data_IF_400501383389
#
_entry.id   IF_400501383389
#
_cell.length_a   1.000
_cell.length_b   1.000
_cell.length_c   1.000
_cell.angle_alpha   90.00
_cell.angle_beta   90.00
_cell.angle_gamma   90.00
#
_symmetry.space_group_name_H-M   'P 1'
#
loop_
_entity.id
_entity.type
_entity.pdbx_description
1 polymer ?
#
# COMPACT_ATOMS: atom_id res chain seq x y z
N UNK A 1 45.29 -40.94 29.52
CA UNK A 1 45.15 -40.31 28.15
C UNK A 1 43.70 -41.10 27.69
N UNK A 2 42.96 -39.91 27.21
CA UNK A 2 41.91 -41.05 26.90
C UNK A 2 41.30 -39.68 24.94
N UNK A 3 41.26 -40.45 24.66
CA UNK A 3 41.94 -40.02 22.84
C UNK A 3 39.53 -39.65 22.48
N UNK A 4 39.54 -37.89 21.52
CA UNK A 4 38.41 -37.71 21.74
C UNK A 4 38.14 -38.48 20.07
N UNK A 5 36.74 -39.31 20.16
CA UNK A 5 35.87 -39.42 19.31
C UNK A 5 34.96 -38.79 18.19
N UNK A 6 35.39 -37.82 17.58
CA UNK A 6 34.87 -37.31 16.43
C UNK A 6 34.08 -38.15 15.51
N UNK A 7 32.93 -38.72 15.76
CA UNK A 7 31.90 -39.01 14.34
C UNK A 7 31.39 -37.82 14.04
N UNK A 8 32.04 -37.50 13.24
CA UNK A 8 31.17 -36.68 12.15
C UNK A 8 30.49 -37.45 11.02
N UNK A 9 29.17 -37.33 11.09
CA UNK A 9 27.90 -37.35 9.80
C UNK A 9 28.25 -37.39 8.96
N UNK A 10 28.22 -38.47 7.88
CA UNK A 10 28.22 -38.35 6.47
C UNK A 10 26.85 -37.34 5.81
N UNK A 11 25.93 -37.44 6.31
CA UNK A 11 24.94 -36.53 5.95
C UNK A 11 24.87 -35.13 5.53
N UNK A 12 26.12 -34.54 5.10
CA UNK A 12 26.55 -33.06 5.09
C UNK A 12 26.74 -33.13 3.59
N UNK A 13 26.95 -34.25 2.37
CA UNK A 13 27.64 -34.34 1.23
C UNK A 13 26.39 -34.15 -0.10
N UNK A 14 24.91 -34.19 0.28
CA UNK A 14 24.23 -33.95 -0.65
C UNK A 14 23.57 -32.60 -1.25
N UNK A 15 24.71 -32.44 -1.90
CA UNK A 15 24.01 -31.65 -3.09
C UNK A 15 22.85 -31.08 -3.12
N UNK A 16 22.63 -30.25 -2.97
CA UNK A 16 20.73 -30.03 -3.44
C UNK A 16 20.64 -30.16 -4.79
N UNK A 17 19.92 -30.48 -5.25
CA UNK A 17 20.02 -30.53 -6.84
C UNK A 17 18.87 -29.01 -6.84
N UNK A 18 19.45 -28.27 -7.46
CA UNK A 18 18.66 -27.23 -8.00
C UNK A 18 17.53 -27.44 -9.40
N UNK A 19 16.54 -28.40 -9.04
CA UNK A 19 15.43 -28.80 -10.30
C UNK A 19 15.11 -26.97 -10.69
N UNK A 20 15.66 -26.37 -11.62
CA UNK A 20 15.41 -25.31 -12.38
C UNK A 20 13.95 -25.41 -12.78
N UNK A 21 12.47 -24.81 -12.53
CA UNK A 21 11.61 -25.08 -13.36
C UNK A 21 12.02 -24.93 -15.09
N UNK A 22 11.21 -25.71 -15.89
CA UNK A 22 11.69 -25.78 -17.17
C UNK A 22 11.48 -24.49 -17.73
N UNK A 23 12.22 -23.43 -18.82
CA UNK A 23 12.23 -22.20 -19.34
C UNK A 23 10.60 -21.90 -19.63
N UNK A 24 9.59 -21.98 -19.72
CA UNK A 24 8.53 -21.96 -20.07
C UNK A 24 7.13 -21.53 -19.20
N UNK A 25 7.48 -20.86 -17.52
CA UNK A 25 6.39 -20.37 -17.28
C UNK A 25 6.62 -18.54 -17.16
N UNK A 26 6.60 -18.33 -18.57
CA UNK A 26 6.37 -16.68 -18.82
C UNK A 26 5.33 -16.18 -17.22
N UNK A 27 5.87 -15.33 -16.89
CA UNK A 27 5.72 -14.45 -15.86
C UNK A 27 3.76 -14.06 -16.21
N UNK A 28 2.81 -14.56 -16.16
CA UNK A 28 1.74 -13.88 -16.11
C UNK A 28 1.49 -13.12 -15.57
N UNK A 29 0.67 -11.47 -15.52
CA UNK A 29 0.84 -10.93 -15.05
C UNK A 29 -0.72 -11.18 -14.01
N UNK A 30 -0.49 -10.63 -12.22
CA UNK A 30 -1.45 -11.00 -11.46
C UNK A 30 -2.86 -11.04 -11.98
N UNK A 31 -3.54 -10.20 -13.18
CA UNK A 31 -4.44 -10.28 -13.63
C UNK A 31 -5.31 -11.64 -13.77
N UNK A 32 -4.02 -12.95 -14.41
CA UNK A 32 -5.25 -13.48 -15.25
C UNK A 32 -4.93 -14.67 -14.20
N UNK A 33 -4.70 -14.53 -12.85
CA UNK A 33 -4.89 -15.47 -11.90
C UNK A 33 -6.54 -15.28 -10.83
N UNK A 34 -7.10 -14.07 -11.03
CA UNK A 34 -8.26 -13.66 -10.63
C UNK A 34 -9.75 -14.13 -12.02
N UNK A 35 -9.48 -14.38 -12.69
CA UNK A 35 -10.68 -14.47 -13.92
C UNK A 35 -10.70 -15.76 -14.14
N UNK A 36 -9.08 -16.91 -14.05
CA UNK A 36 -9.47 -18.44 -13.72
C UNK A 36 -10.14 -18.85 -12.86
N UNK A 37 -10.14 -18.33 -11.69
CA UNK A 37 -10.90 -19.13 -10.59
C UNK A 37 -12.60 -18.86 -10.68
N UNK A 38 -12.87 -17.53 -11.45
CA UNK A 38 -14.16 -17.73 -11.27
C UNK A 38 -14.99 -18.90 -12.50
N UNK A 39 -13.93 -18.72 -13.83
CA UNK A 39 -14.42 -19.11 -15.07
C UNK A 39 -14.12 -20.92 -14.66
N UNK A 40 -12.98 -21.41 -13.51
CA UNK A 40 -13.14 -22.62 -13.34
C UNK A 40 -14.54 -23.15 -11.93
N UNK A 41 -15.04 -21.94 -11.52
CA UNK A 41 -16.27 -22.27 -10.88
C UNK A 41 -17.24 -22.00 -11.61
N UNK A 42 -17.44 -21.80 -12.51
CA UNK A 42 -18.61 -22.03 -13.61
C UNK A 42 -18.45 -23.43 -14.20
N UNK A 43 -17.27 -23.39 -14.77
CA UNK A 43 -17.01 -24.72 -15.61
C UNK A 43 -17.64 -26.25 -13.99
N UNK A 44 -17.40 -26.33 -12.80
CA UNK A 44 -17.60 -26.52 -12.07
C UNK A 44 -18.93 -26.87 -11.78
N UNK A 45 -19.93 -25.78 -11.99
CA UNK A 45 -21.31 -26.22 -12.08
C UNK A 45 -22.49 -26.29 -13.15
N UNK A 46 -21.26 -26.74 -14.19
CA UNK A 46 -21.96 -27.11 -15.71
C UNK A 46 -22.37 -25.66 -16.76
N UNK A 47 -21.90 -25.02 -15.98
CA UNK A 47 -21.97 -23.54 -16.91
C UNK A 47 -21.46 -23.19 -18.09
N UNK A 48 -21.44 -23.79 -19.39
CA UNK A 48 -20.19 -22.91 -20.20
C UNK A 48 -21.09 -21.29 -20.64
N UNK A 49 -20.18 -20.67 -19.92
CA UNK A 49 -20.14 -19.13 -19.88
C UNK A 49 -19.94 -18.54 -21.36
N UNK A 50 -19.42 -19.51 -22.33
CA UNK A 50 -19.21 -19.06 -23.47
C UNK A 50 -20.47 -19.16 -24.48
N UNK A 51 -21.49 -20.17 -23.99
CA UNK A 51 -22.61 -20.34 -24.78
C UNK A 51 -23.87 -19.51 -24.46
N UNK A 52 -23.89 -19.05 -22.97
CA UNK A 52 -24.20 -18.52 -22.36
C UNK A 52 -24.48 -16.63 -23.02
N UNK A 53 -23.09 -16.46 -23.36
CA UNK A 53 -22.46 -15.33 -24.04
C UNK A 53 -22.98 -15.17 -25.15
N UNK A 54 -23.36 -16.13 -25.87
CA UNK A 54 -23.45 -16.63 -27.51
C UNK A 54 -25.10 -16.04 -27.31
N UNK A 55 -25.86 -16.61 -26.44
CA UNK A 55 -27.25 -16.51 -26.38
C UNK A 55 -28.05 -15.44 -25.88
N UNK A 56 -26.98 -14.50 -25.45
CA UNK A 56 -27.33 -13.24 -24.56
C UNK A 56 -26.79 -12.13 -25.67
N UNK A 57 -25.92 -12.53 -26.42
CA UNK A 57 -25.61 -11.58 -27.39
C UNK A 57 -24.30 -10.31 -26.90
N UNK A 58 -24.20 -10.75 -25.60
CA UNK A 58 -22.51 -10.51 -24.93
C UNK A 58 -21.58 -10.13 -25.45
N UNK A 59 -20.46 -8.87 -26.26
CA UNK A 59 -19.53 -9.27 -27.06
C UNK A 59 -18.22 -9.60 -26.03
N UNK A 60 -17.98 -11.06 -25.95
CA UNK A 60 -16.73 -11.40 -25.49
C UNK A 60 -15.37 -11.05 -25.91
N UNK A 61 -14.25 -10.91 -24.63
CA UNK A 61 -12.80 -10.29 -25.41
C UNK A 61 -12.73 -11.25 -26.07
N UNK A 62 -11.97 -11.20 -27.45
CA UNK A 62 -11.60 -11.98 -28.87
C UNK A 62 -10.35 -12.83 -27.45
N UNK A 63 -10.78 -14.27 -27.69
CA UNK A 63 -10.04 -15.14 -27.29
C UNK A 63 -8.46 -15.43 -28.03
N UNK A 64 -8.72 -15.04 -29.08
CA UNK A 64 -7.77 -15.37 -30.26
C UNK A 64 -6.02 -15.23 -29.21
N UNK A 65 -5.24 -15.86 -28.92
CA UNK A 65 -4.27 -15.51 -28.56
C UNK A 65 -3.38 -14.40 -29.85
N UNK A 66 -3.10 -13.24 -29.21
CA UNK A 66 -2.74 -12.13 -29.87
C UNK A 66 -1.39 -12.70 -31.24
N UNK A 67 -1.42 -12.94 -32.45
CA UNK A 67 -0.60 -13.49 -33.32
C UNK A 67 0.72 -13.32 -33.01
N UNK A 68 1.38 -14.41 -32.86
CA UNK A 68 2.43 -14.68 -32.32
C UNK A 68 3.17 -13.83 -33.58
N UNK A 69 4.12 -12.91 -32.22
CA UNK A 69 4.93 -11.48 -33.40
C UNK A 69 6.16 -12.18 -33.67
N UNK A 70 6.09 -12.31 -35.02
CA UNK A 70 7.01 -12.87 -35.93
C UNK A 70 8.46 -12.68 -35.70
N UNK A 71 9.37 -13.69 -35.94
CA UNK A 71 10.99 -13.30 -35.46
C UNK A 71 11.30 -12.03 -35.82
N UNK A 72 11.20 -11.72 -36.82
CA UNK A 72 11.49 -10.64 -37.82
C UNK A 72 10.88 -9.04 -37.27
N UNK A 73 9.27 -9.23 -36.73
CA UNK A 73 8.89 -8.43 -35.72
C UNK A 73 9.97 -8.19 -34.02
N UNK A 74 9.93 -9.22 -33.73
CA UNK A 74 10.56 -9.01 -32.59
C UNK A 74 12.29 -8.41 -32.65
N UNK A 75 13.02 -8.77 -33.82
CA UNK A 75 14.33 -7.97 -33.77
C UNK A 75 13.79 -6.51 -33.98
N UNK A 76 12.76 -6.29 -34.90
CA UNK A 76 12.67 -4.42 -35.53
C UNK A 76 11.99 -4.24 -33.56
N UNK A 77 11.26 -4.71 -32.90
CA UNK A 77 10.98 -4.10 -31.39
C UNK A 77 12.10 -4.09 -30.83
N UNK A 78 12.95 -4.99 -30.66
CA UNK A 78 13.91 -5.12 -29.78
C UNK A 78 15.59 -4.01 -30.13
N UNK A 79 15.24 -3.61 -31.71
CA UNK A 79 16.23 -2.22 -31.97
C UNK A 79 15.33 -1.28 -31.65
N UNK A 80 14.37 -1.34 -31.28
CA UNK A 80 13.04 0.09 -30.72
C UNK A 80 13.72 0.47 -29.37
N UNK A 81 13.88 1.62 -29.06
CA UNK A 81 14.39 1.94 -27.61
C UNK A 81 12.85 1.80 -26.86
N UNK A 82 12.91 1.30 -25.74
CA UNK A 82 11.92 1.15 -24.90
C UNK A 82 11.65 2.24 -24.07
N UNK A 83 10.04 2.32 -24.23
CA UNK A 83 9.43 3.50 -23.90
C UNK A 83 10.18 4.22 -22.66
N UNK A 84 9.72 5.26 -22.29
CA UNK A 84 10.32 6.25 -21.11
C UNK A 84 10.19 5.48 -19.59
N UNK A 85 8.64 5.29 -19.65
CA UNK A 85 7.74 4.96 -18.25
C UNK A 85 8.32 3.55 -18.00
N UNK A 86 8.50 2.66 -19.22
CA UNK A 86 8.96 1.21 -19.07
C UNK A 86 10.66 1.20 -18.65
N UNK A 87 11.02 1.91 -19.09
CA UNK A 87 12.56 2.17 -18.45
C UNK A 87 13.06 2.60 -17.41
N UNK A 88 12.56 3.99 -16.67
CA UNK A 88 11.92 4.33 -15.75
C UNK A 88 11.56 3.79 -14.04
N UNK A 89 11.06 2.20 -14.93
CA UNK A 89 10.65 1.05 -14.01
C UNK A 89 12.16 0.28 -13.51
N UNK A 90 12.65 0.09 -14.21
CA UNK A 90 13.89 -0.92 -14.36
C UNK A 90 15.24 0.24 -13.76
N UNK A 91 15.17 1.65 -13.46
CA UNK A 91 16.17 2.47 -12.74
C UNK A 91 15.44 2.82 -11.61
N UNK A 92 16.62 3.44 -10.76
CA UNK A 92 16.19 4.40 -9.31
C UNK A 92 15.05 5.13 -9.96
N UNK A 93 14.64 5.63 -8.72
CA UNK A 93 13.03 6.42 -8.53
C UNK A 93 14.39 7.88 -8.96
N UNK A 94 13.31 9.25 -10.29
CA UNK A 94 13.91 9.57 -10.07
C UNK A 94 13.32 10.97 -9.57
N UNK A 95 14.49 12.16 -9.12
CA UNK A 95 14.02 12.97 -7.85
C UNK A 95 13.87 14.45 -8.54
N UNK A 96 13.07 15.49 -8.31
CA UNK A 96 13.27 16.48 -8.53
C UNK A 96 13.93 17.31 -7.62
N UNK A 97 14.55 18.43 -8.13
CA UNK A 97 15.40 19.60 -7.40
C UNK A 97 14.29 20.79 -6.60
N UNK A 98 14.45 21.12 -5.48
CA UNK A 98 14.06 22.09 -5.00
C UNK A 98 15.06 23.34 -4.73
N UNK A 99 13.96 24.46 -5.32
CA UNK A 99 14.29 25.84 -5.34
C UNK A 99 14.51 26.52 -3.93
N UNK A 100 13.63 26.49 -3.05
CA UNK A 100 13.67 27.08 -1.80
C UNK A 100 14.33 26.30 -0.23
N UNK A 101 13.60 24.48 -0.46
CA UNK A 101 14.21 23.86 0.06
C UNK A 101 13.45 23.17 1.70
N UNK A 102 12.28 24.47 1.13
CA UNK A 102 11.18 24.43 2.41
C UNK A 102 10.56 23.31 2.64
N UNK A 103 10.07 22.93 3.91
CA UNK A 103 9.31 21.29 3.87
C UNK A 103 8.14 21.69 3.78
N UNK A 104 7.13 21.26 2.82
CA UNK A 104 5.90 21.06 2.97
C UNK A 104 4.58 19.80 3.46
N UNK A 105 5.57 18.61 3.82
CA UNK A 105 4.88 17.81 4.03
C UNK A 105 5.81 16.45 4.45
N UNK A 106 6.08 15.68 5.41
CA UNK A 106 6.49 15.25 6.20
C UNK A 106 5.64 13.85 6.15
N UNK A 107 6.14 12.44 5.17
CA UNK A 107 5.02 11.64 5.42
C UNK A 107 6.15 10.51 6.39
N UNK A 108 6.18 10.13 7.22
CA UNK A 108 6.23 8.97 8.30
C UNK A 108 5.78 7.28 7.71
N UNK A 109 6.49 6.22 6.99
CA UNK A 109 6.17 5.45 7.36
C UNK A 109 6.51 4.24 8.24
N UNK A 110 5.25 3.31 8.74
CA UNK A 110 5.98 2.31 9.56
C UNK A 110 5.84 1.21 9.50
N UNK A 111 6.46 -0.02 9.88
CA UNK A 111 6.46 -1.11 9.60
C UNK A 111 7.24 -2.01 10.36
N UNK A 112 6.56 -3.63 10.35
CA UNK A 112 7.47 -4.41 11.16
C UNK A 112 8.82 -4.94 10.21
N UNK A 113 8.42 -4.88 8.73
CA UNK A 113 9.36 -5.29 7.71
C UNK A 113 9.73 -5.07 6.51
N UNK A 114 10.80 -4.93 6.72
CA UNK A 114 11.92 -4.23 5.65
C UNK A 114 11.53 -3.90 4.30
N UNK A 115 11.42 -4.95 3.67
CA UNK A 115 10.92 -5.51 2.25
C UNK A 115 9.46 -4.47 1.90
N UNK A 116 8.53 -4.91 2.19
CA UNK A 116 7.65 -3.92 2.15
C UNK A 116 7.57 -2.53 2.33
N UNK A 117 8.08 -1.93 3.43
CA UNK A 117 8.30 -0.60 3.30
C UNK A 117 9.19 0.23 2.30
N UNK A 118 10.75 -0.46 2.22
CA UNK A 118 11.49 -0.08 0.66
C UNK A 118 10.43 -0.24 -0.60
N UNK A 119 9.89 -1.09 -0.40
CA UNK A 119 9.19 -1.28 -2.24
C UNK A 119 7.87 -0.16 -2.00
N UNK A 120 7.19 0.13 -1.01
CA UNK A 120 6.36 1.44 -0.90
C UNK A 120 6.99 2.54 -0.58
N UNK A 121 8.33 2.98 -0.34
CA UNK A 121 8.91 4.06 0.11
C UNK A 121 9.26 4.42 -1.70
N UNK A 122 9.94 3.08 -2.56
CA UNK A 122 9.98 3.42 -3.76
C UNK A 122 9.22 4.27 -4.84
N UNK A 123 7.85 3.29 -4.56
CA UNK A 123 6.48 3.49 -4.99
C UNK A 123 6.27 5.01 -4.63
N UNK A 124 5.87 5.69 -3.56
CA UNK A 124 5.68 6.97 -3.56
C UNK A 124 7.01 8.19 -3.87
N UNK A 125 8.33 7.50 -4.09
CA UNK A 125 8.73 8.49 -4.67
C UNK A 125 8.51 9.21 -6.36
N UNK A 126 8.36 7.60 -6.61
CA UNK A 126 7.79 7.67 -7.86
C UNK A 126 6.87 8.10 -8.76
N UNK A 127 5.50 8.48 -7.58
CA UNK A 127 4.96 9.10 -7.72
C UNK A 127 4.70 10.55 -7.65
N UNK A 128 6.01 10.86 -6.21
CA UNK A 128 5.68 12.60 -6.30
C UNK A 128 6.43 13.03 -7.69
N UNK A 129 7.65 12.23 -7.89
CA UNK A 129 8.55 13.14 -9.56
C UNK A 129 7.99 12.82 -10.54
N UNK A 130 6.09 11.89 -10.99
CA UNK A 130 5.42 12.27 -12.23
C UNK A 130 4.34 13.81 -11.49
N UNK A 131 4.39 14.03 -10.29
CA UNK A 131 3.49 14.88 -9.55
C UNK A 131 4.27 16.10 -9.64
N UNK A 132 5.66 16.18 -10.00
CA UNK A 132 6.39 16.77 -9.80
C UNK A 132 6.97 17.80 -8.75
N UNK A 133 6.25 17.11 -7.25
CA UNK A 133 7.34 17.01 -5.94
C UNK A 133 8.71 17.25 -5.16
N UNK A 134 9.65 17.84 -5.22
CA UNK A 134 10.84 17.32 -5.30
C UNK A 134 10.46 16.68 -3.78
N UNK A 135 11.07 15.48 -3.59
CA UNK A 135 10.98 14.16 -2.81
C UNK A 135 12.49 14.39 -2.20
N UNK A 136 12.41 14.36 -1.16
CA UNK A 136 13.68 13.68 -0.41
C UNK A 136 13.55 12.57 0.19
N UNK A 137 14.63 11.70 -0.29
CA UNK A 137 13.95 9.89 -0.27
C UNK A 137 13.86 9.50 1.11
N UNK A 138 13.62 7.92 0.71
CA UNK A 138 13.48 7.41 2.51
C UNK A 138 14.43 8.05 3.16
N UNK A 139 14.48 8.40 4.33
CA UNK A 139 15.31 8.39 5.23
C UNK A 139 15.12 7.85 6.34
N UNK A 140 16.36 6.89 6.64
CA UNK A 140 16.44 5.76 7.92
C UNK A 140 15.91 6.06 9.13
N UNK A 141 14.93 6.70 9.65
CA UNK A 141 14.58 6.99 10.72
C UNK A 141 15.18 5.71 12.28
N UNK A 142 15.66 5.82 13.22
CA UNK A 142 15.97 5.21 14.52
C UNK A 142 14.85 3.98 14.58
N UNK A 143 15.10 2.88 14.27
CA UNK A 143 14.04 1.97 14.99
C UNK A 143 13.65 1.90 16.22
N UNK A 144 12.07 1.70 16.59
CA UNK A 144 11.50 0.92 17.93
C UNK A 144 11.63 -0.22 18.66
N UNK A 145 12.68 -1.04 19.20
CA UNK A 145 12.24 -2.12 20.16
C UNK A 145 11.62 -2.06 21.18
N UNK A 146 10.76 -2.98 21.42
CA UNK A 146 10.01 -3.31 22.28
C UNK A 146 10.22 -4.51 23.05
N UNK A 147 10.36 -5.05 23.93
CA UNK A 147 10.85 -6.43 24.12
C UNK A 147 10.52 -6.61 25.81
N UNK A 148 9.45 -7.85 25.84
CA UNK A 148 8.78 -8.38 26.92
C UNK A 148 9.49 -10.07 27.13
N UNK A 149 9.66 -10.34 28.36
CA UNK A 149 9.84 -11.69 28.87
C UNK A 149 8.43 -12.70 28.88
N UNK A 150 8.41 -13.65 28.79
CA UNK A 150 7.08 -14.63 29.06
C UNK A 150 7.52 -15.88 29.45
N UNK A 151 7.13 -16.34 30.58
CA UNK A 151 7.61 -17.70 30.76
C UNK A 151 7.51 -18.60 29.96
N UNK A 152 7.82 -19.66 29.58
CA UNK A 152 7.80 -20.54 28.48
C UNK A 152 7.06 -21.76 28.19
N UNK A 153 6.34 -21.98 29.76
CA UNK A 153 5.17 -22.80 30.03
C UNK A 153 4.25 -21.88 31.22
N UNK A 154 2.75 -22.33 30.79
CA UNK A 154 2.01 -21.69 31.39
C UNK A 154 1.92 -21.34 32.88
N UNK A 155 2.63 -22.50 33.49
CA UNK A 155 2.89 -23.05 35.05
C UNK A 155 3.63 -23.37 35.40
N UNK A 156 3.94 -22.85 37.05
CA UNK A 156 5.25 -23.26 37.94
C UNK A 156 6.58 -22.92 37.40
N UNK A 157 7.18 -22.99 35.63
CA UNK A 157 8.39 -23.49 35.79
C UNK A 157 8.80 -21.59 35.04
N UNK A 158 8.57 -20.97 36.40
CA UNK A 158 9.27 -19.59 36.27
C UNK A 158 10.71 -19.60 35.96
N UNK A 159 12.12 -20.10 36.21
CA UNK A 159 13.23 -20.05 35.76
C UNK A 159 13.41 -20.41 33.69
N UNK A 160 12.48 -20.84 33.32
CA UNK A 160 12.76 -20.96 31.68
C UNK A 160 11.53 -19.40 31.54
N UNK A 161 12.31 -18.74 30.48
CA UNK A 161 11.57 -17.23 30.28
C UNK A 161 12.27 -17.24 28.55
N UNK A 162 11.42 -16.89 27.66
CA UNK A 162 11.88 -16.09 26.34
C UNK A 162 11.71 -15.06 26.49
N UNK A 163 12.66 -14.47 25.54
CA UNK A 163 12.76 -12.63 25.46
C UNK A 163 11.88 -12.44 23.81
N UNK A 164 11.21 -12.13 24.20
CA UNK A 164 10.25 -11.12 22.74
C UNK A 164 10.78 -10.17 22.43
N UNK A 165 10.71 -9.93 21.13
CA UNK A 165 10.59 -7.99 20.61
C UNK A 165 10.11 -8.19 19.57
N UNK A 166 10.04 -6.90 19.50
CA UNK A 166 8.95 -6.27 18.45
C UNK A 166 9.83 -4.80 17.37
N UNK A 167 10.30 -5.30 16.68
CA UNK A 167 11.00 -3.77 16.19
C UNK A 167 10.58 -3.11 15.29
N UNK A 168 10.18 -2.02 15.65
CA UNK A 168 8.87 -0.81 14.62
C UNK A 168 10.39 -0.36 13.79
N UNK A 169 10.50 -0.73 12.34
CA UNK A 169 11.08 0.22 11.00
C UNK A 169 10.06 1.77 10.80
N UNK A 170 11.04 1.97 10.63
CA UNK A 170 10.51 3.93 10.23
C UNK A 170 11.52 4.60 9.22
N UNK A 171 10.82 5.55 7.94
CA UNK A 171 11.08 5.92 7.42
C UNK A 171 10.51 7.43 6.81
N UNK A 172 11.40 8.17 6.34
CA UNK A 172 10.88 9.73 6.44
C UNK A 172 10.85 9.87 4.72
N UNK A 173 9.95 10.54 4.56
CA UNK A 173 10.01 10.80 3.28
C UNK A 173 9.98 12.26 3.39
N UNK A 174 10.02 13.51 2.80
CA UNK A 174 9.86 15.27 3.40
C UNK A 174 9.90 15.68 1.59
N UNK A 175 8.58 16.27 1.48
CA UNK A 175 8.54 17.05 0.24
C UNK A 175 9.08 18.28 0.75
N UNK A 176 9.37 18.91 -0.46
CA UNK A 176 9.64 20.51 -0.36
C UNK A 176 8.92 21.26 -1.51
N UNK A 177 8.67 22.71 -1.23
CA UNK A 177 8.46 23.10 -2.25
C UNK A 177 7.05 23.05 -3.03
N UNK A 178 5.89 22.09 -2.50
CA UNK A 178 5.12 21.66 -2.99
C UNK A 178 3.72 22.57 -2.87
N UNK A 179 3.08 22.01 -3.90
CA UNK A 179 1.78 23.03 -3.92
C UNK A 179 0.83 22.05 -3.20
N UNK A 180 -0.37 22.88 -1.99
CA UNK A 180 -1.37 21.94 -1.06
C UNK A 180 -2.15 21.14 -1.93
N UNK A 181 -2.74 21.66 -2.54
CA UNK A 181 -3.29 20.70 -3.53
C UNK A 181 -2.50 19.60 -3.98
N UNK A 182 -1.70 19.52 -4.85
CA UNK A 182 -0.69 18.49 -5.09
C UNK A 182 -0.28 17.25 -3.96
N UNK A 183 0.09 18.16 -3.40
CA UNK A 183 0.64 17.10 -2.03
C UNK A 183 -0.63 16.27 -1.23
N UNK A 184 -1.96 17.18 -1.45
CA UNK A 184 -3.07 16.52 -0.72
C UNK A 184 -3.69 14.98 -2.12
N UNK A 185 -3.39 15.55 -3.29
CA UNK A 185 -3.21 14.46 -4.42
C UNK A 185 -2.18 13.48 -3.97
N UNK A 186 -1.17 13.81 -3.77
CA UNK A 186 0.26 12.34 -3.71
C UNK A 186 -0.37 11.51 -2.05
N UNK A 187 -0.44 12.44 -1.24
CA UNK A 187 -1.59 11.25 -0.39
C UNK A 187 -2.63 10.96 -0.41
N UNK A 188 -3.46 11.40 -1.01
CA UNK A 188 -5.00 10.61 -1.54
C UNK A 188 -4.41 9.62 -2.52
N UNK A 189 -3.54 9.29 -3.54
CA UNK A 189 -2.99 8.26 -4.51
C UNK A 189 -2.22 7.04 -3.61
N UNK A 190 -1.33 7.60 -2.09
CA UNK A 190 -1.08 6.90 -1.68
C UNK A 190 -1.69 5.62 -0.46
N UNK A 191 -2.74 6.58 -0.50
CA UNK A 191 -3.87 6.11 0.47
C UNK A 191 -4.79 4.80 -0.09
N UNK A 192 -4.76 5.44 -1.35
CA UNK A 192 -5.21 4.27 -2.72
C UNK A 192 -4.78 2.96 -3.05
N UNK A 193 -3.66 2.99 -2.67
CA UNK A 193 -2.26 2.15 -3.01
C UNK A 193 -1.73 1.86 -2.18
N UNK A 194 -2.03 1.64 -0.81
CA UNK A 194 -1.54 1.54 0.48
C UNK A 194 -0.96 0.01 0.20
N UNK A 195 0.33 -0.15 0.38
CA UNK A 195 1.00 -1.69 0.87
C UNK A 195 0.56 -1.96 2.32
N UNK A 196 0.13 -3.60 2.33
CA UNK A 196 0.02 -4.10 3.51
C UNK A 196 1.01 -3.93 4.62
N UNK A 197 0.52 -3.84 5.83
CA UNK A 197 1.91 -3.94 6.89
C UNK A 197 2.33 -2.43 7.08
N UNK A 198 2.02 -1.52 5.52
CA UNK A 198 2.74 -0.29 5.82
C UNK A 198 1.84 0.89 6.72
N UNK A 199 2.16 1.17 8.01
CA UNK A 199 1.34 2.56 8.47
C UNK A 199 2.03 3.86 7.81
N UNK A 200 0.82 4.84 7.59
CA UNK A 200 1.70 5.90 7.05
C UNK A 200 0.83 7.42 8.25
N UNK A 201 1.89 8.05 8.43
CA UNK A 201 1.67 8.99 9.41
C UNK A 201 2.08 10.35 8.36
N UNK A 202 1.10 11.04 8.55
CA UNK A 202 1.57 12.62 7.66
C UNK A 202 1.57 13.70 8.07
N UNK A 203 2.64 14.53 8.26
CA UNK A 203 2.32 15.76 8.57
C UNK A 203 2.41 17.27 7.30
N UNK A 204 1.20 17.69 7.16
CA UNK A 204 1.26 18.88 5.94
C UNK A 204 1.53 20.23 6.70
N UNK A 205 1.99 20.62 6.31
CA UNK A 205 2.36 22.02 6.75
C UNK A 205 2.18 23.04 5.39
N UNK A 206 0.94 24.22 5.98
CA UNK A 206 0.44 25.04 4.99
C UNK A 206 0.55 26.68 5.37
N UNK A 207 0.70 27.59 4.59
CA UNK A 207 0.79 28.20 4.60
C UNK A 207 -0.38 29.24 4.50
N UNK A 208 -1.09 29.91 5.50
CA UNK A 208 -2.14 31.11 5.50
C UNK A 208 -1.37 32.77 6.59
N UNK A 209 -3.05 33.28 5.27
CA UNK A 209 -2.49 34.41 6.18
C UNK A 209 -3.02 34.66 7.53
N UNK A 210 -2.71 35.81 8.19
CA UNK A 210 -3.63 36.18 9.71
C UNK A 210 -4.97 36.34 9.80
N UNK A 211 -5.79 36.65 8.84
CA UNK A 211 -6.83 36.58 9.17
C UNK A 211 -7.69 35.17 8.52
N UNK A 212 -7.49 34.23 9.67
CA UNK A 212 -7.73 33.06 8.89
C UNK A 212 -9.45 32.35 9.09
N UNK A 213 -10.45 33.67 9.76
CA UNK A 213 -12.00 33.09 10.08
C UNK A 213 -11.89 34.26 8.53
N UNK A 214 -11.85 34.62 8.10
CA UNK A 214 -12.56 35.21 6.59
C UNK A 214 -12.14 34.09 5.73
N UNK A 215 -10.75 33.71 5.72
CA UNK A 215 -10.11 32.63 4.74
C UNK A 215 -11.25 31.32 4.83
N UNK A 216 -11.36 31.00 6.06
CA UNK A 216 -12.35 29.90 6.17
C UNK A 216 -13.40 29.73 6.19
N UNK A 217 -14.16 31.08 6.30
CA UNK A 217 -15.75 31.39 5.70
C UNK A 217 -15.79 31.41 4.24
N UNK A 218 -14.35 32.10 3.26
CA UNK A 218 -14.84 31.58 1.83
C UNK A 218 -14.69 30.73 1.54
N UNK A 219 -13.55 29.94 1.87
CA UNK A 219 -13.47 28.67 1.22
C UNK A 219 -14.64 27.50 2.14
N UNK A 220 -15.33 27.59 2.98
CA UNK A 220 -16.57 26.93 3.06
C UNK A 220 -17.47 27.19 2.38
N UNK A 221 -17.78 28.43 1.71
CA UNK A 221 -18.55 28.39 0.85
C UNK A 221 -18.10 27.80 -0.57
N UNK A 222 -17.28 27.84 -0.78
CA UNK A 222 -16.46 26.89 -1.99
C UNK A 222 -16.79 25.76 -1.84
N UNK A 223 -15.88 25.02 -0.99
CA UNK A 223 -15.96 23.43 -0.78
C UNK A 223 -17.43 23.16 -0.54
N UNK A 224 -18.54 23.64 -0.11
CA UNK A 224 -19.92 23.45 0.19
C UNK A 224 -20.80 23.48 -1.68
N UNK A 225 -20.03 23.95 -2.44
CA UNK A 225 -20.66 24.03 -3.84
C UNK A 225 -20.25 22.80 -4.10
N UNK A 226 -19.02 22.26 -4.05
CA UNK A 226 -17.85 21.43 -4.52
C UNK A 226 -18.47 19.92 -3.98
N UNK A 227 -18.91 19.68 -3.24
CA UNK A 227 -19.07 18.92 -1.76
C UNK A 227 -20.82 18.37 -2.54
N UNK A 228 -21.70 19.57 -2.10
CA UNK A 228 -23.03 19.25 -2.85
C UNK A 228 -23.06 18.52 -4.05
N UNK A 229 -22.20 18.54 -5.05
CA UNK A 229 -22.22 18.22 -6.76
C UNK A 229 -21.54 16.50 -6.39
N UNK A 230 -21.03 16.23 -5.35
CA UNK A 230 -20.51 14.88 -5.02
C UNK A 230 -21.36 14.48 -4.44
N UNK A 231 -22.35 15.14 -3.93
CA UNK A 231 -22.92 14.56 -2.93
C UNK A 231 -24.15 13.93 -3.36
N UNK A 232 -24.82 14.61 -4.18
CA UNK A 232 -25.89 14.33 -5.58
C UNK A 232 -26.40 12.91 -5.08
N UNK A 233 -25.35 11.75 -5.75
CA UNK A 233 -25.58 10.16 -5.47
C UNK A 233 -25.59 9.69 -4.13
N UNK A 234 -25.60 10.46 -3.09
CA UNK A 234 -25.42 9.93 -1.80
C UNK A 234 -26.96 9.59 -1.04
N UNK A 235 -27.55 8.84 -1.57
CA UNK A 235 -28.80 8.66 -0.76
C UNK A 235 -29.39 8.76 0.54
N UNK A 236 -29.65 9.86 1.48
CA UNK A 236 -29.90 9.46 2.93
C UNK A 236 -31.60 8.96 2.58
N UNK A 237 -31.96 8.31 3.99
CA UNK A 237 -33.39 8.23 4.02
C UNK A 237 -34.00 8.85 4.37
N UNK A 238 -35.20 9.31 3.64
CA UNK A 238 -35.71 10.08 3.55
C UNK A 238 -36.86 10.04 5.23
N UNK A 239 -36.92 10.75 5.84
CA UNK A 239 -37.21 11.24 7.65
C UNK A 239 -36.26 10.88 8.60
N UNK A 240 -35.27 10.86 8.09
CA UNK A 240 -34.27 11.54 9.31
C UNK A 240 -33.52 12.82 9.73
N UNK A 241 -34.39 13.39 9.96
CA UNK A 241 -34.32 15.06 9.88
C UNK A 241 -33.52 14.90 11.40
N UNK A 242 -32.38 14.58 11.70
CA UNK A 242 -31.81 14.96 12.60
C UNK A 242 -31.15 16.11 12.85
N UNK A 243 -31.76 16.62 14.37
CA UNK A 243 -31.41 17.86 14.79
C UNK A 243 -30.00 17.91 14.24
N UNK A 244 -29.23 19.44 14.43
CA UNK A 244 -27.34 19.68 14.60
C UNK A 244 -27.20 18.96 15.97
N UNK A 245 -27.64 18.80 16.71
CA UNK A 245 -27.21 18.48 18.35
C UNK A 245 -27.34 16.65 18.36
N UNK A 246 -28.01 16.00 17.63
CA UNK A 246 -28.20 15.21 17.29
C UNK A 246 -26.91 14.35 16.74
N UNK A 247 -27.00 15.21 15.96
CA UNK A 247 -25.68 15.06 14.51
C UNK A 247 -24.16 15.09 15.33
N UNK A 248 -24.16 16.45 16.36
CA UNK A 248 -23.08 16.76 16.60
C UNK A 248 -22.25 15.05 17.91
N UNK A 249 -24.00 14.80 18.43
CA UNK A 249 -23.87 13.75 19.51
C UNK A 249 -23.20 12.16 18.57
N UNK A 250 -23.98 12.02 17.40
CA UNK A 250 -23.76 10.81 16.67
C UNK A 250 -21.94 11.29 16.18
N UNK A 251 -21.48 12.28 15.57
CA UNK A 251 -19.68 12.39 15.57
C UNK A 251 -19.19 12.76 16.63
N UNK A 252 -19.55 12.65 17.46
CA UNK A 252 -18.73 12.52 18.70
C UNK A 252 -18.88 11.21 19.44
N UNK A 253 -19.74 10.03 19.09
CA UNK A 253 -19.90 8.78 19.31
C UNK A 253 -18.28 7.74 19.31
N UNK A 254 -17.91 7.47 19.91
CA UNK A 254 -16.53 6.48 20.23
C UNK A 254 -16.62 5.11 18.87
N UNK A 255 -17.58 4.77 18.66
CA UNK A 255 -17.95 3.69 17.57
C UNK A 255 -18.33 4.49 15.93
N UNK A 256 -18.23 6.01 16.02
CA UNK A 256 -17.82 6.71 14.64
C UNK A 256 -16.77 7.00 14.53
N UNK A 257 -16.11 7.43 15.54
CA UNK A 257 -14.45 8.21 15.68
C UNK A 257 -13.51 6.48 15.61
N UNK A 258 -13.81 6.10 15.73
CA UNK A 258 -13.34 4.63 15.92
C UNK A 258 -13.19 3.95 14.09
N UNK A 259 -14.22 3.60 13.39
CA UNK A 259 -14.93 3.75 11.68
C UNK A 259 -14.31 4.70 11.59
N UNK A 260 -14.06 5.66 11.34
CA UNK A 260 -13.50 6.99 10.67
C UNK A 260 -11.90 6.83 10.77
N UNK A 261 -11.75 6.42 12.29
CA UNK A 261 -9.94 6.54 12.46
C UNK A 261 -9.65 4.99 12.79
N UNK A 262 -8.52 4.96 11.43
CA UNK A 262 -7.71 3.29 12.05
C UNK A 262 -6.95 3.34 13.20
N UNK A 263 -7.77 2.97 14.25
CA UNK A 263 -6.94 3.21 15.51
C UNK A 263 -5.94 1.50 15.71
N UNK A 264 -4.67 1.73 15.61
CA UNK A 264 -3.74 0.73 15.82
C UNK A 264 -4.47 -0.70 16.47
N UNK A 265 -4.09 -1.64 16.33
CA UNK A 265 -4.87 -3.26 16.92
C UNK A 265 -4.91 -2.94 18.57
N UNK A 266 -4.07 -2.16 19.03
CA UNK A 266 -3.76 -2.61 20.48
C UNK A 266 -4.04 -1.62 21.59
N UNK A 267 -5.60 -0.32 21.22
CA UNK A 267 -5.64 0.16 22.45
C UNK A 267 -6.87 -0.39 23.01
N UNK A 268 -6.89 -1.64 22.68
CA UNK A 268 -8.34 -2.49 23.59
C UNK A 268 -7.77 -2.86 24.76
N UNK A 269 -6.70 -2.85 25.59
CA UNK A 269 -6.66 -3.08 26.63
C UNK A 269 -6.70 -1.96 28.36
N UNK A 270 -7.23 -1.29 27.91
CA UNK A 270 -7.50 -0.16 28.91
C UNK A 270 -8.55 0.27 29.74
N UNK A 271 -9.74 -0.23 29.46
CA UNK A 271 -11.31 0.37 29.40
C UNK A 271 -12.29 -0.71 30.12
N UNK A 272 -11.47 -1.62 30.44
CA UNK A 272 -13.00 -2.91 30.76
C UNK A 272 -12.02 -2.66 32.64
N UNK A 273 -12.35 -2.49 32.96
CA UNK A 273 -12.26 -1.93 35.06
C UNK A 273 -13.69 -1.35 35.67
#
# INVERSE_FOLDING_TARGET
MAAPSYLRSPFGALKRVKISPPAAMAAVPCQQRFYNRTLEGFRLDNVDVDDLAKKRDIPMPPRAQPADVSDAQREKIEQLRRPRNVEAIFKAPLRRTAEYGIPVCDLQLRTFSIRNMEFFADFAMRAAYYLGLPAKGPIPLPRRVERWTVPASHFIFKKSQENYERVTLKRLIQIQDGHPETVQLWLALLRKHQYHGVGMKANVFEFEKLDVIKAMDEAAQKDADRTDKAWKGFGRRKGLDQSPEELAEWLNDEQFKRAVHSDPPMSRMQHES
#
